data_IF_094084976978
#
_entry.id   IF_094084976978
#
_cell.length_a   1.000
_cell.length_b   1.000
_cell.length_c   1.000
_cell.angle_alpha   90.00
_cell.angle_beta   90.00
_cell.angle_gamma   90.00
#
_symmetry.space_group_name_H-M   'P 1'
#
loop_
_entity.id
_entity.type
_entity.pdbx_description
1 polymer ?
#
# COMPACT_ATOMS: atom_id res chain seq x y z
N UNK A 1 -24.94 -22.64 31.46
CA UNK A 1 -23.93 -22.99 30.45
C UNK A 1 -22.84 -21.89 30.79
N UNK A 2 -21.46 -22.43 30.62
CA UNK A 2 -20.76 -21.44 30.55
C UNK A 2 -20.64 -20.33 29.56
N UNK A 3 -20.24 -19.16 29.73
CA UNK A 3 -19.96 -18.06 28.54
C UNK A 3 -18.30 -17.74 29.05
N UNK A 4 -17.97 -17.67 27.81
CA UNK A 4 -16.89 -17.26 27.32
C UNK A 4 -16.65 -16.60 26.60
N UNK A 5 -15.80 -15.02 26.93
CA UNK A 5 -15.72 -13.85 25.98
C UNK A 5 -14.76 -13.99 25.39
N UNK A 6 -14.50 -13.83 24.31
CA UNK A 6 -13.80 -13.78 23.52
C UNK A 6 -13.31 -12.24 22.70
N UNK A 7 -12.24 -11.88 23.20
CA UNK A 7 -12.37 -10.20 22.24
C UNK A 7 -10.65 -11.29 21.21
N UNK A 8 -10.83 -10.39 19.18
CA UNK A 8 -10.03 -10.41 18.36
C UNK A 8 -9.76 -9.14 18.28
N UNK A 9 -8.48 -8.77 18.58
CA UNK A 9 -7.98 -7.27 18.51
C UNK A 9 -7.61 -7.10 16.74
N UNK A 10 -8.07 -6.51 15.93
CA UNK A 10 -7.34 -6.30 14.37
C UNK A 10 -6.27 -5.22 14.37
N UNK A 11 -5.94 -4.46 15.63
CA UNK A 11 -4.69 -3.43 14.79
C UNK A 11 -3.30 -3.75 14.84
N UNK A 12 -2.87 -3.20 13.95
CA UNK A 12 -1.52 -3.38 13.52
C UNK A 12 -0.30 -3.56 14.83
N UNK A 13 -1.10 -2.37 16.00
CA UNK A 13 -0.21 -2.04 17.10
C UNK A 13 -0.71 -3.36 18.12
N UNK A 14 0.45 -3.82 19.07
CA UNK A 14 -0.31 -4.57 20.20
C UNK A 14 -1.16 -3.53 20.86
N UNK A 15 -2.17 -4.42 21.76
CA UNK A 15 -3.38 -3.88 22.30
C UNK A 15 -2.30 -3.28 23.75
N UNK A 16 -2.90 -2.19 24.17
CA UNK A 16 -2.59 -0.86 24.91
C UNK A 16 -3.40 -0.87 26.42
N UNK A 17 -5.00 -1.71 25.78
CA UNK A 17 -5.70 -0.88 26.91
C UNK A 17 -5.98 -1.77 27.97
N UNK A 18 -6.78 -1.92 28.90
CA UNK A 18 -7.18 -2.69 29.98
C UNK A 18 -7.53 -4.22 29.73
N UNK A 19 -6.84 -5.48 30.12
CA UNK A 19 -7.31 -7.01 29.81
C UNK A 19 -8.40 -7.41 31.09
N UNK A 20 -8.44 -6.62 31.66
CA UNK A 20 -9.70 -6.98 33.23
C UNK A 20 -10.01 -5.59 33.79
N UNK A 21 -11.07 -5.95 34.44
CA UNK A 21 -11.30 -5.00 35.54
C UNK A 21 -10.72 -4.05 35.94
N UNK A 22 -9.72 -5.01 37.00
CA UNK A 22 -8.89 -4.30 38.25
C UNK A 22 -8.08 -3.98 37.20
N UNK A 23 -7.27 -3.97 36.12
CA UNK A 23 -6.58 -3.01 34.97
C UNK A 23 -7.21 -1.20 34.74
N UNK A 24 -8.74 -1.30 35.12
CA UNK A 24 -9.02 0.16 34.90
C UNK A 24 -9.33 1.08 35.97
N UNK A 25 -8.67 0.92 37.07
CA UNK A 25 -9.14 1.35 38.86
C UNK A 25 -7.33 1.88 38.39
N UNK A 26 -7.76 3.05 39.04
CA UNK A 26 -6.98 4.15 39.63
C UNK A 26 -5.90 3.39 40.74
N UNK A 27 -6.43 2.39 41.28
CA UNK A 27 -6.17 1.74 42.75
C UNK A 27 -5.19 0.82 42.38
N UNK A 28 -4.28 0.67 42.53
CA UNK A 28 -3.70 -0.84 42.42
C UNK A 28 -3.31 -1.37 43.61
N UNK A 29 -4.37 -1.27 44.77
CA UNK A 29 -3.87 -2.07 45.97
C UNK A 29 -4.65 -3.26 46.38
N UNK A 30 -3.73 -4.49 46.12
CA UNK A 30 -4.22 -5.79 46.73
C UNK A 30 -5.11 -5.86 47.73
N UNK A 31 -4.86 -5.24 48.86
CA UNK A 31 -6.12 -5.35 49.86
C UNK A 31 -7.44 -4.67 49.81
N UNK A 32 -7.80 -3.86 48.91
CA UNK A 32 -8.84 -3.78 48.28
C UNK A 32 -9.52 -4.41 47.23
N UNK A 33 -8.40 -4.80 46.07
CA UNK A 33 -9.37 -5.58 44.85
C UNK A 33 -9.23 -7.07 45.37
N UNK A 34 -9.01 -7.91 46.20
CA UNK A 34 -9.24 -8.56 46.86
C UNK A 34 -10.70 -9.26 46.82
N UNK A 35 -11.64 -7.72 47.46
CA UNK A 35 -12.91 -7.52 47.49
C UNK A 35 -14.00 -7.13 46.27
N UNK A 36 -13.24 -7.07 45.01
CA UNK A 36 -13.95 -6.57 43.78
C UNK A 36 -13.61 -7.76 42.99
N UNK A 37 -14.90 -8.43 42.17
CA UNK A 37 -14.77 -9.66 41.31
C UNK A 37 -13.68 -8.86 40.23
N UNK A 38 -12.94 -9.89 39.63
CA UNK A 38 -12.50 -9.11 38.83
C UNK A 38 -12.96 -10.54 37.14
N UNK A 39 -13.08 -9.33 35.97
CA UNK A 39 -13.47 -10.30 35.00
C UNK A 39 -12.35 -10.02 33.56
N UNK A 40 -12.05 -10.86 33.05
CA UNK A 40 -10.61 -10.97 32.36
C UNK A 40 -11.25 -10.87 31.31
N UNK A 41 -10.67 -10.44 29.83
CA UNK A 41 -11.33 -10.62 28.79
C UNK A 41 -10.22 -11.42 28.04
N UNK A 42 -10.60 -12.57 27.35
CA UNK A 42 -10.01 -13.89 26.29
C UNK A 42 -9.17 -12.98 24.96
N UNK A 43 -7.93 -11.87 25.06
CA UNK A 43 -7.79 -11.24 23.84
C UNK A 43 -6.92 -12.36 23.33
N UNK A 44 -7.00 -12.21 21.41
CA UNK A 44 -6.71 -12.91 20.62
C UNK A 44 -5.59 -11.51 19.61
N UNK A 45 -4.97 -11.44 19.41
CA UNK A 45 -3.99 -10.47 18.81
C UNK A 45 -3.26 -11.72 17.78
N UNK A 46 -3.96 -11.33 16.65
CA UNK A 46 -3.44 -12.19 15.07
C UNK A 46 -1.78 -11.63 14.85
N UNK A 47 -1.52 -10.67 15.11
CA UNK A 47 -0.33 -9.65 15.08
C UNK A 47 0.76 -10.93 15.89
N UNK A 48 0.21 -11.21 17.09
CA UNK A 48 1.20 -11.65 17.81
C UNK A 48 1.36 -13.43 17.72
N UNK A 49 0.05 -14.19 17.29
CA UNK A 49 0.11 -15.35 17.30
C UNK A 49 1.01 -16.07 15.78
N UNK A 50 1.98 -16.86 16.27
CA UNK A 50 2.79 -17.76 15.79
C UNK A 50 2.36 -18.54 14.68
N UNK A 51 2.96 -18.60 13.41
CA UNK A 51 2.52 -18.98 12.20
C UNK A 51 1.82 -20.61 12.03
N UNK A 52 2.42 -21.72 13.00
CA UNK A 52 2.49 -22.90 13.42
C UNK A 52 1.33 -22.76 14.27
N UNK A 53 0.90 -22.09 15.32
CA UNK A 53 -0.42 -21.90 16.23
C UNK A 53 -2.03 -21.79 15.01
N UNK A 54 -1.37 -20.90 13.99
CA UNK A 54 -2.79 -20.79 12.82
C UNK A 54 -2.96 -22.38 12.02
N UNK A 55 -1.85 -23.50 12.22
CA UNK A 55 -2.36 -24.71 12.22
C UNK A 55 -2.99 -25.78 12.42
N UNK A 56 -3.47 -25.04 13.99
CA UNK A 56 -3.82 -25.80 14.61
C UNK A 56 -6.15 -25.36 14.86
N UNK A 57 -6.27 -24.69 13.98
CA UNK A 57 -7.39 -24.03 13.75
C UNK A 57 -7.84 -25.39 12.78
N UNK A 58 -9.20 -25.88 12.86
CA UNK A 58 -9.88 -26.86 11.85
C UNK A 58 -10.85 -25.94 10.96
N UNK A 59 -11.08 -24.61 11.15
CA UNK A 59 -12.00 -23.81 10.43
C UNK A 59 -10.92 -22.77 9.71
N UNK A 60 -12.15 -22.06 8.87
CA UNK A 60 -11.60 -20.80 7.88
C UNK A 60 -11.14 -19.63 8.96
N UNK A 61 -11.24 -19.71 9.97
CA UNK A 61 -11.15 -18.31 11.29
C UNK A 61 -9.80 -18.57 11.22
N UNK A 62 -8.58 -19.05 11.35
CA UNK A 62 -7.20 -19.77 11.06
C UNK A 62 -6.40 -19.14 9.76
N UNK A 63 -7.51 -18.96 8.83
CA UNK A 63 -7.11 -18.54 7.31
C UNK A 63 -7.30 -17.03 7.81
N UNK A 64 -8.40 -16.52 8.34
CA UNK A 64 -8.96 -15.12 8.15
C UNK A 64 -7.67 -14.07 9.17
N UNK A 65 -7.75 -14.99 10.50
CA UNK A 65 -6.34 -14.52 11.21
C UNK A 65 -5.16 -14.66 11.00
N UNK A 66 -4.81 -15.42 10.06
CA UNK A 66 -3.05 -15.43 9.69
C UNK A 66 -3.26 -14.85 8.27
N UNK A 67 -4.37 -14.17 7.61
CA UNK A 67 -4.29 -12.91 6.71
C UNK A 67 -3.82 -11.57 6.99
N UNK A 68 -5.41 -11.82 8.09
CA UNK A 68 -4.88 -10.40 8.75
C UNK A 68 -3.41 -10.48 9.19
N UNK A 69 -2.79 -10.78 9.88
CA UNK A 69 -1.65 -10.86 10.54
C UNK A 69 -0.44 -10.54 9.39
N UNK A 70 -0.89 -10.74 7.88
CA UNK A 70 0.50 -10.36 7.28
C UNK A 70 -0.31 -9.60 6.01
N UNK A 71 -1.26 -8.82 6.40
CA UNK A 71 -1.88 -7.67 5.65
C UNK A 71 -0.98 -6.47 5.12
N UNK A 72 0.03 -6.34 6.06
CA UNK A 72 0.95 -5.63 4.97
C UNK A 72 2.51 -6.01 5.09
N UNK A 73 2.53 -7.34 4.52
CA UNK A 73 3.47 -7.95 3.46
C UNK A 73 3.08 -7.94 2.16
N UNK A 74 3.71 -6.61 1.69
CA UNK A 74 3.43 -6.26 0.24
C UNK A 74 3.75 -7.20 -0.95
N UNK A 75 4.57 -8.05 -0.51
CA UNK A 75 5.49 -9.49 -1.38
C UNK A 75 4.55 -10.52 -1.54
N UNK A 76 3.39 -10.90 -0.77
CA UNK A 76 2.55 -12.17 -0.41
C UNK A 76 3.52 -13.35 -0.45
N UNK A 77 4.60 -13.27 -0.28
CA UNK A 77 5.26 -14.96 -0.29
C UNK A 77 4.93 -15.42 0.73
N UNK A 78 4.22 -14.93 2.28
CA UNK A 78 3.95 -15.64 3.06
C UNK A 78 2.69 -16.63 2.92
N UNK A 79 1.89 -16.25 1.63
CA UNK A 79 1.11 -16.90 1.41
C UNK A 79 1.10 -17.93 0.45
N UNK A 80 2.21 -17.97 -0.47
CA UNK A 80 3.10 -19.28 -1.09
C UNK A 80 2.65 -20.71 -0.50
N UNK A 81 2.10 -21.27 -1.63
CA UNK A 81 1.90 -22.58 -0.61
C UNK A 81 1.62 -23.25 0.87
N UNK A 82 0.79 -22.67 1.08
CA UNK A 82 0.01 -22.68 1.97
C UNK A 82 -1.30 -23.54 1.61
N UNK A 83 -1.72 -24.79 1.66
CA UNK A 83 -2.44 -25.40 1.67
C UNK A 83 -3.79 -24.93 1.89
N UNK A 84 -3.84 -24.43 3.25
CA UNK A 84 -5.36 -24.00 3.94
C UNK A 84 -5.65 -22.51 3.15
N UNK A 85 -4.69 -22.21 1.92
CA UNK A 85 -5.28 -20.93 1.26
C UNK A 85 -5.68 -21.28 0.30
N UNK A 86 -5.99 -22.50 -0.16
CA UNK A 86 -6.21 -22.83 -1.16
C UNK A 86 -8.06 -23.46 -1.65
N UNK A 87 -8.23 -23.27 -0.64
CA UNK A 87 -9.84 -24.07 0.05
C UNK A 87 -10.38 -23.38 1.02
N UNK A 88 -10.41 -22.00 0.55
CA UNK A 88 -11.18 -21.04 1.52
C UNK A 88 -12.82 -21.05 1.25
N UNK A 89 -13.49 -20.95 2.28
CA UNK A 89 -15.54 -20.90 2.25
C UNK A 89 -15.29 -19.34 1.74
N UNK A 90 -16.18 -18.84 0.86
CA UNK A 90 -16.25 -17.93 0.19
C UNK A 90 -16.54 -16.49 1.63
N UNK A 91 -17.47 -16.74 2.58
CA UNK A 91 -17.68 -15.82 3.81
C UNK A 91 -16.42 -15.53 4.63
N UNK A 92 -15.56 -16.36 4.30
CA UNK A 92 -14.48 -16.19 4.80
C UNK A 92 -13.52 -15.54 3.94
N UNK A 93 -13.56 -15.40 2.89
CA UNK A 93 -13.04 -14.48 1.96
C UNK A 93 -13.32 -13.13 1.92
N UNK A 94 -14.70 -13.14 1.92
CA UNK A 94 -15.42 -11.66 1.64
C UNK A 94 -15.27 -11.47 3.06
N UNK A 95 -15.16 -11.79 4.78
CA UNK A 95 -14.36 -11.25 6.12
C UNK A 95 -13.12 -10.78 5.81
N UNK A 96 -12.22 -11.75 5.28
CA UNK A 96 -10.77 -10.95 4.76
C UNK A 96 -10.82 -9.82 4.09
N UNK A 97 -11.69 -9.18 2.88
CA UNK A 97 -11.67 -8.61 1.86
C UNK A 97 -12.36 -7.51 3.09
N UNK A 98 -13.10 -7.48 4.03
CA UNK A 98 -14.01 -6.42 4.73
C UNK A 98 -12.93 -5.92 5.05
N UNK A 99 -12.32 -6.52 6.26
CA UNK A 99 -11.24 -6.29 7.05
C UNK A 99 -10.04 -5.75 6.68
N UNK A 100 -9.21 -6.17 5.72
CA UNK A 100 -7.97 -6.17 5.10
C UNK A 100 -8.05 -4.78 3.52
N UNK A 101 -9.09 -4.66 3.05
CA UNK A 101 -8.85 -4.05 1.98
C UNK A 101 -8.41 -4.90 0.71
N UNK A 102 -8.10 -6.42 1.13
CA UNK A 102 -7.86 -7.15 -0.11
C UNK A 102 -7.98 -7.22 -1.04
N UNK A 103 -9.22 -7.06 -1.91
CA UNK A 103 -9.72 -6.96 -2.83
C UNK A 103 -9.74 -8.65 -3.50
N UNK A 104 -9.63 -9.73 -2.71
CA UNK A 104 -9.34 -11.14 -3.03
C UNK A 104 -10.40 -11.23 -4.14
N UNK A 105 -10.45 -11.47 -5.56
CA UNK A 105 -11.94 -12.11 -6.02
C UNK A 105 -11.58 -13.39 -6.12
N UNK A 106 -12.79 -13.61 -5.67
CA UNK A 106 -13.51 -14.99 -5.76
C UNK A 106 -14.52 -15.30 -7.60
N UNK A 107 -14.81 -16.21 -7.91
CA UNK A 107 -15.96 -16.31 -9.26
C UNK A 107 -17.38 -16.50 -8.32
N UNK A 108 -18.18 -15.33 -8.58
CA UNK A 108 -19.58 -15.60 -7.48
C UNK A 108 -20.25 -17.14 -7.50
N UNK A 109 -20.15 -17.76 -8.54
CA UNK A 109 -20.13 -19.13 -8.67
C UNK A 109 -19.92 -20.47 -7.88
N UNK A 110 -18.82 -19.93 -7.16
CA UNK A 110 -17.79 -21.37 -6.17
C UNK A 110 -17.85 -20.49 -5.02
N UNK A 111 -18.46 -21.42 -4.07
CA UNK A 111 -18.38 -21.60 -2.81
C UNK A 111 -17.32 -21.65 -1.90
N UNK A 112 -15.75 -21.99 -2.96
CA UNK A 112 -14.78 -21.99 -2.27
C UNK A 112 -13.63 -21.75 -2.99
N UNK A 113 -12.76 -20.64 -2.48
CA UNK A 113 -11.85 -19.93 -3.14
C UNK A 113 -10.09 -20.05 -2.80
N UNK A 114 -9.47 -20.21 -4.17
CA UNK A 114 -8.49 -20.42 -4.12
C UNK A 114 -7.72 -19.12 -3.83
N UNK A 115 -7.66 -18.66 -2.31
CA UNK A 115 -7.29 -17.27 -1.83
C UNK A 115 -5.57 -17.27 -2.42
N UNK A 116 -4.82 -17.92 -2.96
CA UNK A 116 -3.24 -18.23 -3.26
C UNK A 116 -3.37 -17.48 -4.54
N UNK A 117 -3.85 -18.56 -5.21
CA UNK A 117 -4.18 -17.66 -6.61
C UNK A 117 -4.73 -16.24 -7.15
N UNK A 118 -5.54 -16.04 -6.13
CA UNK A 118 -6.44 -14.99 -6.58
C UNK A 118 -5.88 -14.19 -5.79
N UNK A 119 -5.10 -13.91 -4.94
CA UNK A 119 -3.65 -12.61 -4.23
C UNK A 119 -3.04 -12.79 -5.49
N UNK A 120 -2.10 -14.00 -5.87
CA UNK A 120 -1.15 -13.45 -6.92
C UNK A 120 -1.58 -12.91 -7.94
N UNK A 121 -2.74 -12.81 -8.60
CA UNK A 121 -3.74 -12.21 -9.43
C UNK A 121 -4.27 -10.95 -9.00
N UNK A 122 -4.65 -10.67 -8.02
CA UNK A 122 -4.88 -9.07 -7.44
C UNK A 122 -3.45 -8.19 -7.51
N UNK A 123 -2.40 -8.98 -6.85
CA UNK A 123 -0.99 -8.41 -7.21
C UNK A 123 -0.05 -7.94 -8.61
N UNK A 124 -0.50 -9.08 -9.19
CA UNK A 124 -0.21 -8.41 -10.51
C UNK A 124 -0.68 -7.63 -11.32
N UNK A 125 -2.49 -7.77 -11.58
CA UNK A 125 -3.33 -6.44 -11.88
C UNK A 125 -2.67 -4.74 -10.89
N UNK A 126 -2.43 -5.22 -9.60
CA UNK A 126 -2.02 -3.65 -9.05
C UNK A 126 -0.43 -3.26 -9.45
N UNK A 127 0.25 -4.18 -9.99
CA UNK A 127 1.63 -3.83 -10.47
C UNK A 127 1.21 -3.62 -11.53
N UNK A 128 0.35 -4.27 -12.54
CA UNK A 128 0.69 -3.54 -14.19
C UNK A 128 -0.47 -2.52 -14.60
N UNK A 129 -1.59 -2.15 -13.52
CA UNK A 129 -2.25 -1.23 -13.47
C UNK A 129 -0.89 0.41 -13.13
N UNK A 130 0.16 0.01 -11.50
CA UNK A 130 0.50 1.33 -11.84
C UNK A 130 1.76 1.45 -12.46
N UNK A 131 2.46 0.27 -13.19
CA UNK A 131 3.25 0.48 -14.38
C UNK A 131 2.13 1.51 -15.51
N UNK A 132 0.89 1.09 -16.14
CA UNK A 132 0.44 1.73 -16.69
C UNK A 132 0.50 3.24 -16.59
N UNK A 133 -0.48 3.45 -15.44
CA UNK A 133 -0.46 4.72 -14.96
C UNK A 133 1.06 5.40 -15.36
N UNK A 134 1.82 5.28 -14.17
CA UNK A 134 3.34 5.65 -13.97
C UNK A 134 3.68 5.77 -15.63
N UNK A 135 3.45 4.96 -16.35
CA UNK A 135 4.36 5.40 -18.18
C UNK A 135 3.40 6.43 -18.68
N UNK A 136 1.79 6.53 -18.47
CA UNK A 136 1.01 7.84 -18.76
C UNK A 136 1.59 9.15 -18.28
N UNK A 137 1.63 8.95 -16.96
CA UNK A 137 2.33 10.13 -16.47
C UNK A 137 2.97 10.66 -16.90
N UNK A 138 4.82 10.27 -17.21
CA UNK A 138 6.10 10.24 -17.84
C UNK A 138 5.68 10.25 -19.16
N UNK A 139 4.84 10.35 -20.08
CA UNK A 139 4.47 10.88 -20.99
C UNK A 139 4.06 11.68 -21.06
N UNK A 140 2.75 12.26 -20.63
CA UNK A 140 2.00 13.65 -19.97
C UNK A 140 3.22 14.18 -19.70
N UNK A 141 4.03 14.42 -18.13
CA UNK A 141 4.95 15.22 -18.01
C UNK A 141 6.13 15.46 -19.30
N UNK A 142 6.56 14.60 -20.22
CA UNK A 142 7.33 14.50 -21.21
C UNK A 142 7.01 15.30 -22.53
N UNK A 143 6.03 15.52 -22.40
CA UNK A 143 5.07 16.18 -23.33
C UNK A 143 4.82 17.76 -23.08
N UNK A 144 4.89 17.41 -21.84
CA UNK A 144 4.35 19.17 -21.08
C UNK A 144 6.18 19.90 -21.47
N UNK A 145 7.01 19.11 -21.10
CA UNK A 145 8.04 19.68 -20.50
C UNK A 145 9.00 19.78 -22.10
N UNK A 146 8.97 18.56 -23.02
CA UNK A 146 9.39 19.08 -24.64
C UNK A 146 8.45 20.42 -24.66
N UNK A 147 7.26 20.44 -24.58
CA UNK A 147 6.61 21.88 -25.48
C UNK A 147 7.12 23.14 -24.81
N UNK A 148 7.22 23.31 -23.83
CA UNK A 148 8.05 24.72 -22.75
C UNK A 148 9.26 24.26 -23.09
N UNK A 149 10.28 23.50 -23.67
CA UNK A 149 11.80 23.60 -24.05
C UNK A 149 11.74 24.12 -25.29
N UNK A 150 10.99 23.39 -26.09
CA UNK A 150 10.56 24.01 -27.67
C UNK A 150 10.41 25.08 -27.90
N UNK A 151 9.27 25.99 -27.19
CA UNK A 151 8.71 27.52 -27.26
C UNK A 151 10.18 27.93 -26.99
N UNK A 152 10.59 27.45 -26.03
CA UNK A 152 11.89 28.73 -25.29
C UNK A 152 13.11 28.54 -26.23
N UNK A 153 13.38 27.55 -26.98
CA UNK A 153 14.40 27.07 -28.26
C UNK A 153 13.72 27.84 -29.77
N UNK A 154 12.66 27.98 -29.88
CA UNK A 154 11.97 28.60 -30.75
C UNK A 154 12.19 30.67 -30.64
N UNK A 155 11.59 30.35 -29.11
CA UNK A 155 12.22 32.42 -28.72
C UNK A 155 13.71 32.72 -29.08
N UNK A 156 14.55 31.67 -29.24
CA UNK A 156 16.04 32.10 -28.99
C UNK A 156 16.26 32.41 -30.36
N UNK A 157 15.83 31.42 -31.30
CA UNK A 157 16.30 31.34 -32.78
C UNK A 157 15.26 32.68 -33.73
N UNK A 158 13.92 32.78 -33.20
CA UNK A 158 13.69 34.30 -33.57
C UNK A 158 14.58 35.03 -33.32
N UNK A 159 15.11 35.41 -31.42
CA UNK A 159 15.89 36.23 -31.03
C UNK A 159 17.23 36.60 -31.67
N UNK A 160 17.79 35.27 -32.11
CA UNK A 160 19.04 35.34 -33.16
C UNK A 160 19.20 35.36 -34.47
N UNK A 161 17.67 35.53 -35.55
CA UNK A 161 17.91 36.06 -36.39
C UNK A 161 17.65 37.45 -36.56
N UNK A 162 16.92 38.48 -34.95
CA UNK A 162 17.07 39.58 -35.30
C UNK A 162 18.09 39.99 -34.41
N UNK A 163 19.69 39.39 -34.98
CA UNK A 163 20.48 39.78 -34.24
C UNK A 163 20.90 40.54 -32.59
N UNK A 164 19.74 39.44 -31.91
CA UNK A 164 20.09 39.95 -30.50
C UNK A 164 21.35 39.60 -29.96
N UNK A 165 22.06 40.20 -28.79
CA UNK A 165 23.22 39.45 -28.19
C UNK A 165 22.49 38.29 -27.26
N UNK A 166 23.68 37.37 -26.79
CA UNK A 166 23.35 36.40 -25.74
C UNK A 166 22.78 36.80 -24.80
N UNK A 167 23.45 38.07 -23.81
CA UNK A 167 22.96 38.17 -22.96
C UNK A 167 21.85 38.67 -22.69
N UNK A 168 21.07 39.79 -23.54
CA UNK A 168 19.77 40.04 -24.11
C UNK A 168 18.91 39.06 -24.19
N UNK A 169 18.76 37.68 -24.70
CA UNK A 169 18.64 36.90 -25.39
C UNK A 169 17.98 35.94 -23.68
N UNK A 170 19.17 35.69 -23.12
CA UNK A 170 19.51 35.03 -21.53
C UNK A 170 18.42 35.80 -20.71
N UNK A 171 18.50 37.31 -20.78
CA UNK A 171 17.39 37.95 -19.71
C UNK A 171 16.27 37.83 -20.44
N UNK A 172 15.53 37.95 -21.68
CA UNK A 172 14.34 37.86 -22.26
C UNK A 172 13.59 36.58 -21.98
N UNK A 173 14.44 35.28 -22.17
CA UNK A 173 14.07 34.09 -21.74
C UNK A 173 14.15 33.47 -20.62
N UNK A 174 14.92 34.53 -19.83
CA UNK A 174 14.96 34.12 -18.38
C UNK A 174 15.68 32.73 -18.01
N UNK A 175 16.76 32.58 -18.39
CA UNK A 175 17.50 31.49 -18.95
C UNK A 175 19.57 32.12 -18.43
N UNK A 176 20.20 30.94 -18.21
CA UNK A 176 21.37 31.43 -18.47
C UNK A 176 22.13 31.29 -19.42
N UNK A 177 22.87 32.36 -19.75
CA UNK A 177 23.66 32.04 -20.74
C UNK A 177 24.30 31.11 -21.64
N UNK A 178 25.04 30.07 -20.76
CA UNK A 178 25.77 29.22 -21.20
C UNK A 178 24.16 28.43 -21.68
N UNK A 179 22.81 27.91 -21.02
CA UNK A 179 21.70 27.77 -21.93
C UNK A 179 21.55 28.41 -22.99
N UNK A 180 21.50 29.10 -23.65
CA UNK A 180 21.69 29.89 -24.64
C UNK A 180 22.57 29.92 -25.44
N UNK A 181 23.48 29.68 -25.48
CA UNK A 181 24.87 29.25 -26.48
C UNK A 181 24.50 27.85 -26.40
N UNK A 182 23.96 27.11 -25.72
CA UNK A 182 23.93 25.27 -25.92
C UNK A 182 22.91 25.01 -27.06
N UNK A 183 21.73 26.13 -26.61
CA UNK A 183 20.65 26.40 -27.77
C UNK A 183 21.20 26.51 -29.14
N UNK A 184 21.64 27.21 -29.25
CA UNK A 184 22.25 28.01 -30.61
C UNK A 184 22.96 27.26 -30.99
N UNK A 185 24.07 26.26 -30.46
CA UNK A 185 24.90 25.14 -30.88
C UNK A 185 24.38 24.26 -31.64
N UNK A 186 22.70 23.31 -30.98
CA UNK A 186 22.38 22.87 -31.36
C UNK A 186 21.05 23.09 -32.51
N UNK A 187 20.87 24.48 -32.02
CA UNK A 187 19.98 24.81 -34.00
C UNK A 187 20.87 24.45 -35.21
N UNK A 188 22.60 25.66 -34.52
CA UNK A 188 23.31 25.52 -35.97
C UNK A 188 23.72 24.01 -36.47
N UNK A 189 23.66 23.08 -35.92
CA UNK A 189 24.11 21.66 -35.76
C UNK A 189 22.81 21.01 -36.42
N UNK A 190 21.55 21.46 -36.35
CA UNK A 190 20.33 20.47 -36.94
C UNK A 190 20.31 21.28 -38.43
N UNK A 191 20.87 22.29 -38.85
CA UNK A 191 20.83 22.94 -40.27
C UNK A 191 21.67 22.71 -41.21
N UNK A 192 22.67 21.73 -40.68
CA UNK A 192 24.09 20.98 -41.50
C UNK A 192 23.39 19.70 -42.16
#
# INVERSE_FOLDING_TARGET
>A
MPVITLVVYFGDKSWDGAKSIHDMFCVNDGHILKYIPDYKINLIEPVKVSDNEYEKFKTDLGSVLQFIKHQSDEDGSWIKGKHRFKSVEREAVELINMITGANIAGNEKEEVVDVCRAWENSLKKAKDEGQREGRLEGVREGEIHGRREGKIEGKIEAYVDCDMTIPEIAKKVSKSEEYVKEVIKKISAACL
#
